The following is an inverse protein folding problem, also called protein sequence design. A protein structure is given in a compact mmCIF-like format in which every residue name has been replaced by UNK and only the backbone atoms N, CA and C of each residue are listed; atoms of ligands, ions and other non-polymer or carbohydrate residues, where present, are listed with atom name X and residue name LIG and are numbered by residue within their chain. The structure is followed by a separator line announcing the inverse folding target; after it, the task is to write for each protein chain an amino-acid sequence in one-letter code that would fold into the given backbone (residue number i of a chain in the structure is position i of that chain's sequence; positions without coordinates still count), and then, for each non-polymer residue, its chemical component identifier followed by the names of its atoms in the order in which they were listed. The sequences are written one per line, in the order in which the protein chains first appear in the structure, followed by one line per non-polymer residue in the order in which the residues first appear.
data_IF_834221229953
#
_entry.id   IF_834221229953
#
_cell.length_a   1.000
_cell.length_b   1.000
_cell.length_c   1.000
_cell.angle_alpha   90.00
_cell.angle_beta   90.00
_cell.angle_gamma   90.00
#
_symmetry.space_group_name_H-M   'P 1'
#
loop_
_entity.id
_entity.type
_entity.pdbx_description
1 polymer ?
#
# COMPACT_ATOMS: atom_id res chain seq x y z
N UNK A 1 2.27 -106.59 50.64
CA UNK A 1 1.96 -107.82 49.74
C UNK A 1 0.61 -107.79 49.57
N UNK A 2 0.05 -107.83 48.39
CA UNK A 2 -1.51 -108.85 47.93
C UNK A 2 -2.59 -108.60 48.03
N UNK A 3 -3.34 -107.77 47.36
CA UNK A 3 -5.01 -108.27 47.05
C UNK A 3 -5.47 -109.17 47.81
N UNK A 4 -6.47 -109.00 48.30
CA UNK A 4 -7.56 -109.68 48.43
C UNK A 4 -8.86 -109.64 47.61
N UNK A 5 -9.63 -110.72 47.10
CA UNK A 5 -10.42 -110.74 46.41
C UNK A 5 -12.28 -110.28 46.37
N UNK A 6 -13.18 -110.20 45.67
CA UNK A 6 -14.23 -110.31 45.02
C UNK A 6 -15.08 -109.83 46.33
N UNK A 7 -16.38 -109.50 45.34
CA UNK A 7 -17.27 -109.65 44.15
C UNK A 7 -17.95 -108.32 43.41
N UNK A 8 -18.07 -108.69 42.46
CA UNK A 8 -19.10 -108.53 41.40
C UNK A 8 -20.75 -108.68 41.89
N UNK A 9 -21.01 -106.95 41.87
CA UNK A 9 -22.82 -107.50 41.45
C UNK A 9 -23.30 -106.63 40.96
N UNK A 10 -24.41 -107.57 40.05
CA UNK A 10 -25.23 -107.45 38.98
C UNK A 10 -26.58 -106.30 38.91
N UNK A 11 -26.15 -104.91 39.71
CA UNK A 11 -27.03 -104.21 39.56
C UNK A 11 -27.16 -103.15 38.14
N UNK A 12 -26.46 -103.12 37.09
CA UNK A 12 -26.30 -101.99 35.86
C UNK A 12 -27.64 -101.99 34.83
N UNK A 13 -28.56 -102.87 34.87
CA UNK A 13 -29.38 -103.20 33.57
C UNK A 13 -30.99 -102.72 34.07
N UNK A 14 -31.19 -102.01 35.16
CA UNK A 14 -32.63 -102.04 35.43
C UNK A 14 -32.67 -100.17 35.37
N UNK A 15 -31.59 -99.26 35.22
CA UNK A 15 -31.93 -98.23 34.97
C UNK A 15 -31.41 -97.84 34.01
N UNK A 16 -30.83 -98.54 32.83
CA UNK A 16 -30.19 -97.99 31.77
C UNK A 16 -31.46 -97.71 30.91
N UNK A 17 -32.59 -98.44 31.02
CA UNK A 17 -34.01 -97.91 30.17
C UNK A 17 -34.89 -97.09 30.52
N UNK A 18 -34.66 -96.88 31.79
CA UNK A 18 -35.71 -95.64 32.19
C UNK A 18 -35.23 -94.50 31.67
N UNK A 19 -33.66 -94.16 31.71
CA UNK A 19 -33.03 -93.01 31.59
C UNK A 19 -32.97 -92.59 29.93
N UNK A 20 -33.38 -93.36 29.31
CA UNK A 20 -33.27 -93.04 27.41
C UNK A 20 -34.89 -92.70 27.04
N UNK A 21 -35.88 -92.88 27.92
CA UNK A 21 -37.32 -92.20 28.03
C UNK A 21 -37.28 -90.65 28.50
N UNK A 22 -36.75 -90.50 29.26
CA UNK A 22 -36.71 -89.11 30.11
C UNK A 22 -35.91 -87.80 29.18
N UNK A 23 -34.96 -88.62 28.41
CA UNK A 23 -34.24 -87.88 27.51
C UNK A 23 -34.80 -87.65 26.09
N UNK A 24 -35.84 -88.04 25.56
CA UNK A 24 -36.14 -87.62 24.67
C UNK A 24 -37.03 -86.84 25.13
N UNK A 25 -37.97 -86.73 26.26
CA UNK A 25 -39.12 -86.13 26.55
C UNK A 25 -38.31 -84.75 26.40
N UNK A 26 -37.09 -84.41 27.15
CA UNK A 26 -36.34 -82.91 27.66
C UNK A 26 -36.10 -82.58 26.61
N UNK A 27 -35.73 -83.27 25.44
CA UNK A 27 -35.13 -82.18 24.16
C UNK A 27 -36.55 -82.40 23.31
N UNK A 28 -37.94 -82.80 23.52
CA UNK A 28 -38.84 -81.90 22.76
C UNK A 28 -39.32 -81.20 23.62
N UNK A 29 -39.09 -80.46 25.15
CA UNK A 29 -39.34 -79.83 25.77
C UNK A 29 -38.46 -78.68 25.30
N UNK A 30 -37.50 -78.87 25.57
CA UNK A 30 -36.49 -77.79 25.20
C UNK A 30 -37.00 -77.29 23.80
N UNK A 31 -37.29 -78.14 22.99
CA UNK A 31 -37.68 -77.09 21.40
C UNK A 31 -39.08 -76.63 21.38
N UNK A 32 -39.83 -76.70 22.24
CA UNK A 32 -41.13 -76.54 22.40
C UNK A 32 -40.76 -75.40 23.03
N UNK A 33 -40.04 -74.78 24.64
CA UNK A 33 -39.70 -74.01 24.94
C UNK A 33 -38.79 -72.95 24.24
N UNK A 34 -37.62 -73.13 23.53
CA UNK A 34 -37.28 -72.55 22.48
C UNK A 34 -38.05 -71.74 21.76
N UNK A 35 -39.34 -72.42 20.81
CA UNK A 35 -39.89 -72.14 19.81
C UNK A 35 -40.35 -70.89 20.65
N UNK A 36 -41.35 -71.17 21.79
CA UNK A 36 -42.18 -70.74 22.45
C UNK A 36 -41.77 -68.93 22.77
N UNK A 37 -40.11 -69.48 23.32
CA UNK A 37 -39.45 -68.21 24.07
C UNK A 37 -39.39 -67.29 22.90
N UNK A 38 -38.99 -67.75 21.72
CA UNK A 38 -38.80 -66.88 20.15
C UNK A 38 -40.17 -66.16 19.67
N UNK A 39 -41.48 -67.14 19.64
CA UNK A 39 -42.59 -66.60 19.18
C UNK A 39 -43.02 -65.62 20.28
N UNK A 40 -42.76 -65.33 21.42
CA UNK A 40 -43.03 -64.70 22.55
C UNK A 40 -42.35 -63.05 22.30
N UNK A 41 -41.00 -63.52 22.29
CA UNK A 41 -40.00 -62.11 22.20
C UNK A 41 -40.44 -61.78 20.76
N UNK A 42 -40.89 -62.26 19.71
CA UNK A 42 -41.38 -61.73 18.21
C UNK A 42 -42.51 -61.04 18.69
N UNK A 43 -43.37 -61.84 19.37
CA UNK A 43 -44.78 -60.99 19.54
C UNK A 43 -44.56 -59.63 20.17
N UNK A 44 -43.72 -59.83 21.34
CA UNK A 44 -43.20 -58.44 22.06
C UNK A 44 -42.79 -57.82 21.38
N UNK A 45 -41.88 -57.94 20.83
CA UNK A 45 -41.48 -56.98 19.21
C UNK A 45 -41.93 -56.35 18.72
N UNK A 46 -43.24 -57.23 17.96
CA UNK A 46 -44.15 -56.47 17.33
C UNK A 46 -45.02 -55.47 18.02
N UNK A 47 -45.69 -55.81 19.38
CA UNK A 47 -46.05 -55.23 20.06
C UNK A 47 -45.64 -53.95 20.62
N UNK A 48 -44.13 -53.78 20.78
CA UNK A 48 -43.56 -52.67 20.87
C UNK A 48 -43.03 -51.68 19.71
N UNK A 49 -43.00 -52.47 18.62
CA UNK A 49 -42.75 -51.98 17.66
C UNK A 49 -44.65 -50.60 17.14
N UNK A 50 -45.38 -52.05 17.39
CA UNK A 50 -47.03 -50.84 16.92
C UNK A 50 -46.95 -49.91 17.87
N UNK A 51 -46.19 -49.66 19.09
CA UNK A 51 -46.84 -49.06 20.25
C UNK A 51 -46.20 -47.80 20.20
N UNK A 52 -44.25 -48.30 19.21
CA UNK A 52 -43.67 -46.87 19.30
C UNK A 52 -43.96 -46.23 17.84
N UNK A 53 -45.01 -47.32 16.34
CA UNK A 53 -45.13 -46.80 15.75
C UNK A 53 -46.46 -45.49 16.01
N UNK A 54 -46.98 -45.90 17.15
CA UNK A 54 -48.41 -44.57 17.35
C UNK A 54 -48.15 -43.17 18.27
N UNK A 55 -46.64 -43.42 18.55
CA UNK A 55 -46.58 -42.24 19.41
C UNK A 55 -45.33 -41.46 18.63
N UNK A 56 -44.69 -41.85 17.38
CA UNK A 56 -43.42 -40.28 16.68
C UNK A 56 -44.82 -39.72 16.21
N UNK A 57 -44.45 -38.64 16.15
CA UNK A 57 -45.23 -37.17 15.76
C UNK A 57 -45.17 -37.31 14.22
N UNK A 58 -46.48 -37.03 13.72
CA UNK A 58 -46.28 -36.88 11.97
C UNK A 58 -45.88 -35.63 11.28
N UNK A 59 -44.08 -35.97 11.05
CA UNK A 59 -43.31 -35.15 10.26
C UNK A 59 -44.04 -35.02 8.27
N UNK A 60 -45.77 -35.06 8.33
CA UNK A 60 -46.44 -34.59 6.87
C UNK A 60 -45.78 -33.29 6.49
N UNK A 61 -44.63 -32.77 6.55
CA UNK A 61 -44.16 -31.33 5.95
C UNK A 61 -43.15 -31.75 5.29
N UNK A 62 -42.09 -32.90 5.09
CA UNK A 62 -40.89 -33.28 4.50
C UNK A 62 -41.01 -33.33 2.94
N UNK A 63 -42.37 -33.42 2.71
CA UNK A 63 -42.92 -34.13 0.96
C UNK A 63 -42.34 -33.50 -0.11
N UNK A 64 -41.57 -32.31 0.15
CA UNK A 64 -41.39 -31.05 -1.10
C UNK A 64 -39.93 -31.23 -1.74
N UNK A 65 -39.15 -32.74 -1.55
CA UNK A 65 -37.88 -32.82 -1.76
C UNK A 65 -37.47 -34.63 -2.36
N UNK A 66 -38.46 -34.54 -3.40
CA UNK A 66 -38.01 -36.01 -4.28
C UNK A 66 -37.97 -35.92 -5.72
N UNK A 67 -36.81 -35.42 -5.83
CA UNK A 67 -36.02 -35.54 -6.85
C UNK A 67 -34.76 -35.24 -7.19
N UNK A 68 -33.62 -35.85 -5.75
CA UNK A 68 -32.36 -36.15 -6.25
C UNK A 68 -32.27 -37.75 -5.71
N UNK A 69 -31.56 -38.37 -6.39
CA UNK A 69 -31.30 -39.60 -6.01
C UNK A 69 -30.81 -40.41 -4.53
N UNK A 70 -31.44 -41.51 -3.94
CA UNK A 70 -31.17 -42.01 -2.75
C UNK A 70 -30.21 -41.66 -1.68
N UNK A 71 -30.87 -40.29 -1.10
CA UNK A 71 -30.07 -39.65 0.11
C UNK A 71 -30.37 -41.28 1.08
N UNK A 72 -29.49 -41.67 1.88
CA UNK A 72 -29.96 -42.23 2.90
C UNK A 72 -30.81 -41.82 3.67
N UNK A 73 -31.68 -42.58 4.29
CA UNK A 73 -32.86 -42.15 5.70
C UNK A 73 -32.18 -41.59 6.55
N UNK A 74 -32.52 -40.37 6.95
CA UNK A 74 -31.55 -40.13 8.19
C UNK A 74 -31.89 -40.51 9.51
N UNK A 75 -30.81 -41.24 10.30
CA UNK A 75 -30.65 -41.98 11.34
C UNK A 75 -31.61 -41.12 12.36
N UNK A 76 -32.50 -41.91 12.98
CA UNK A 76 -33.70 -41.70 13.47
C UNK A 76 -35.05 -41.38 13.30
N UNK A 77 -35.09 -41.56 11.71
CA UNK A 77 -36.64 -41.99 11.00
C UNK A 77 -37.29 -42.99 11.28
N UNK A 78 -38.50 -42.11 11.28
CA UNK A 78 -39.43 -43.95 11.44
C UNK A 78 -39.22 -44.75 10.80
N UNK A 79 -38.75 -44.30 9.23
CA UNK A 79 -38.23 -45.47 7.68
C UNK A 79 -36.98 -45.89 8.38
N UNK A 80 -36.03 -45.13 8.63
CA UNK A 80 -34.92 -45.74 9.00
C UNK A 80 -35.05 -46.98 9.94
N UNK A 81 -35.87 -46.56 11.58
CA UNK A 81 -35.84 -47.19 12.74
C UNK A 81 -36.73 -48.83 11.83
N UNK A 82 -37.94 -48.47 11.37
CA UNK A 82 -38.44 -49.80 10.48
C UNK A 82 -38.02 -50.40 9.50
N UNK A 83 -37.25 -50.23 8.62
CA UNK A 83 -36.07 -50.81 8.34
C UNK A 83 -34.93 -51.59 8.57
N UNK A 84 -34.27 -50.76 9.52
CA UNK A 84 -33.31 -51.46 10.63
C UNK A 84 -33.60 -53.18 11.31
N UNK A 85 -35.28 -52.57 12.36
CA UNK A 85 -35.65 -53.36 12.76
C UNK A 85 -36.16 -55.11 11.65
N UNK A 86 -36.66 -54.59 10.76
CA UNK A 86 -36.85 -55.50 9.67
C UNK A 86 -35.87 -56.04 9.25
N UNK A 87 -34.59 -55.48 8.92
CA UNK A 87 -33.51 -56.09 9.45
C UNK A 87 -33.23 -56.38 9.58
N UNK A 88 -33.04 -56.71 10.82
CA UNK A 88 -32.56 -57.17 11.99
C UNK A 88 -33.92 -58.72 12.26
N UNK A 89 -35.09 -58.37 12.44
CA UNK A 89 -35.64 -59.70 12.15
C UNK A 89 -35.79 -60.77 11.16
N UNK A 90 -35.33 -60.49 9.94
CA UNK A 90 -34.88 -61.03 9.09
C UNK A 90 -33.62 -61.62 9.22
N UNK A 91 -32.58 -61.11 10.09
CA UNK A 91 -31.36 -61.37 10.05
C UNK A 91 -31.65 -62.40 11.54
N UNK A 92 -32.70 -62.55 12.42
CA UNK A 92 -32.40 -63.05 13.42
C UNK A 92 -33.20 -64.62 12.89
N UNK A 93 -34.14 -64.84 12.40
CA UNK A 93 -35.07 -65.88 11.10
C UNK A 93 -33.92 -66.66 11.02
N UNK A 94 -33.10 -65.85 9.75
CA UNK A 94 -32.02 -66.68 8.66
C UNK A 94 -30.52 -67.09 9.25
N UNK A 95 -29.78 -66.19 10.17
CA UNK A 95 -28.88 -66.63 10.84
C UNK A 95 -28.68 -66.79 12.53
N UNK A 96 -29.72 -66.39 13.04
CA UNK A 96 -29.77 -66.12 14.26
C UNK A 96 -28.93 -65.38 14.72
N UNK A 97 -28.33 -64.03 14.27
CA UNK A 97 -27.48 -63.26 14.84
C UNK A 97 -28.13 -61.89 14.59
N UNK A 98 -27.39 -60.91 15.01
CA UNK A 98 -27.18 -59.43 15.05
C UNK A 98 -26.51 -58.06 14.49
N UNK A 99 -26.11 -58.18 13.38
CA UNK A 99 -25.06 -58.10 13.23
C UNK A 99 -25.37 -56.70 12.17
N UNK A 100 -26.58 -56.78 11.84
CA UNK A 100 -26.96 -55.57 11.23
C UNK A 100 -27.62 -54.48 12.33
N UNK A 101 -28.04 -54.38 13.68
CA UNK A 101 -27.83 -53.32 14.62
C UNK A 101 -26.70 -53.21 14.80
N UNK A 102 -25.52 -54.22 14.96
CA UNK A 102 -24.33 -53.53 15.40
C UNK A 102 -23.81 -52.67 14.28
N UNK A 103 -24.05 -53.01 12.85
CA UNK A 103 -23.38 -51.81 12.33
C UNK A 103 -24.09 -50.99 12.07
N UNK A 104 -25.52 -50.66 12.23
CA UNK A 104 -26.54 -49.71 12.33
C UNK A 104 -25.54 -48.94 13.72
N UNK A 105 -25.61 -49.92 14.89
CA UNK A 105 -25.18 -48.77 15.81
C UNK A 105 -23.94 -47.87 15.26
N UNK A 106 -23.12 -48.65 14.71
CA UNK A 106 -21.88 -48.33 14.60
C UNK A 106 -21.43 -47.18 13.77
N UNK A 107 -22.01 -47.20 12.70
CA UNK A 107 -22.78 -46.36 11.43
C UNK A 107 -23.14 -45.11 12.30
N UNK A 108 -24.06 -44.95 13.05
CA UNK A 108 -24.88 -44.18 13.87
C UNK A 108 -23.79 -43.62 14.60
N UNK A 109 -22.94 -44.12 15.23
CA UNK A 109 -21.80 -43.29 16.49
C UNK A 109 -20.90 -42.68 15.53
N UNK A 110 -20.19 -43.30 14.01
CA UNK A 110 -19.75 -42.61 13.35
C UNK A 110 -19.93 -41.19 12.75
N UNK A 111 -21.23 -41.31 12.07
CA UNK A 111 -21.95 -40.14 11.78
C UNK A 111 -22.36 -39.00 12.45
N UNK A 112 -22.13 -39.11 14.27
CA UNK A 112 -22.55 -38.52 14.94
C UNK A 112 -20.98 -37.81 15.54
N UNK A 113 -20.19 -38.60 15.63
CA UNK A 113 -18.43 -38.34 15.55
C UNK A 113 -18.12 -37.19 14.38
N UNK A 114 -18.20 -37.39 13.03
CA UNK A 114 -18.03 -36.67 12.01
C UNK A 114 -18.69 -35.38 11.97
N UNK A 115 -20.17 -35.10 12.35
CA UNK A 115 -21.25 -34.86 12.76
C UNK A 115 -20.32 -33.21 13.73
N UNK A 116 -20.13 -33.77 14.70
CA UNK A 116 -19.47 -33.31 16.07
C UNK A 116 -17.94 -32.66 15.23
N UNK A 117 -17.50 -33.46 14.91
CA UNK A 117 -15.85 -32.88 14.17
C UNK A 117 -16.09 -31.63 13.32
N UNK A 118 -17.09 -31.31 12.01
CA UNK A 118 -17.72 -30.30 11.50
C UNK A 118 -18.45 -29.29 12.18
N UNK A 119 -18.92 -29.68 13.13
CA UNK A 119 -19.18 -28.44 14.38
C UNK A 119 -18.14 -27.37 14.99
N UNK A 120 -17.38 -28.78 15.10
CA UNK A 120 -15.88 -27.97 16.09
C UNK A 120 -15.07 -26.87 15.03
N UNK A 121 -15.22 -27.93 13.74
CA UNK A 121 -13.91 -27.04 12.83
C UNK A 121 -15.04 -25.85 12.49
N UNK A 122 -16.48 -25.63 12.38
CA UNK A 122 -16.93 -24.69 11.87
C UNK A 122 -16.89 -23.32 13.13
N UNK A 123 -16.49 -23.56 14.38
CA UNK A 123 -16.67 -22.70 15.54
C UNK A 123 -15.28 -22.35 15.82
N UNK A 124 -14.06 -23.08 15.02
CA UNK A 124 -13.32 -22.81 14.73
C UNK A 124 -12.80 -21.66 13.71
N UNK A 125 -13.02 -21.81 12.82
CA UNK A 125 -13.68 -20.67 11.53
C UNK A 125 -14.17 -19.31 11.84
N UNK A 126 -15.44 -19.65 12.83
CA UNK A 126 -15.97 -18.06 12.93
C UNK A 126 -15.29 -17.30 14.07
N UNK A 127 -14.36 -18.15 14.79
CA UNK A 127 -13.17 -17.26 15.66
C UNK A 127 -12.38 -16.22 15.00
N UNK A 128 -12.10 -17.59 13.92
CA UNK A 128 -10.79 -16.80 12.75
C UNK A 128 -11.68 -15.41 12.06
N UNK A 129 -12.23 -16.42 11.52
CA UNK A 129 -13.11 -15.02 10.60
C UNK A 129 -13.65 -13.31 11.69
N UNK A 130 -13.61 -14.00 13.07
CA UNK A 130 -13.95 -12.62 13.71
C UNK A 130 -12.61 -12.03 13.90
N UNK A 131 -11.84 -12.68 13.96
CA UNK A 131 -10.27 -11.97 14.55
C UNK A 131 -9.92 -11.50 13.18
N UNK A 132 -10.08 -12.31 11.63
CA UNK A 132 -9.74 -11.27 10.71
C UNK A 132 -10.24 -9.81 10.29
N UNK A 133 -11.73 -10.33 10.42
CA UNK A 133 -12.32 -8.51 10.45
C UNK A 133 -11.96 -7.74 11.33
N UNK A 134 -11.46 -7.82 12.59
CA UNK A 134 -11.26 -7.01 13.63
C UNK A 134 -10.01 -6.47 13.17
N UNK A 135 -8.72 -7.67 12.47
CA UNK A 135 -7.78 -6.98 11.79
C UNK A 135 -7.91 -5.91 10.81
N UNK A 136 -8.62 -6.09 10.13
CA UNK A 136 -9.17 -5.55 8.75
C UNK A 136 -9.39 -4.14 9.35
N UNK A 137 -10.71 -4.16 10.02
CA UNK A 137 -10.91 -3.00 10.49
C UNK A 137 -10.08 -2.06 11.24
N UNK A 138 -9.01 -2.82 11.95
CA UNK A 138 -7.92 -1.94 12.57
C UNK A 138 -6.79 -1.47 11.30
N UNK A 139 -6.09 -2.14 10.12
CA UNK A 139 -5.85 -1.85 8.81
C UNK A 139 -6.28 -0.61 8.18
N UNK A 140 -7.84 -0.21 8.42
CA UNK A 140 -8.47 0.57 7.37
C UNK A 140 -8.90 2.17 8.39
N UNK A 141 -8.94 1.95 9.99
CA UNK A 141 -8.58 3.23 10.90
C UNK A 141 -7.13 3.24 10.91
N UNK A 142 -6.41 2.61 10.62
CA UNK A 142 -4.50 3.48 10.65
C UNK A 142 -4.18 3.74 9.09
N UNK A 143 -4.93 3.19 8.33
CA UNK A 143 -4.82 4.12 6.80
C UNK A 143 -5.49 4.90 6.47
N UNK A 144 -6.96 5.11 7.34
CA UNK A 144 -7.73 6.30 7.04
C UNK A 144 -6.60 7.51 7.99
N UNK A 145 -6.26 7.15 9.43
CA UNK A 145 -5.60 8.19 9.50
C UNK A 145 -4.37 8.55 9.13
N UNK A 146 -3.43 7.74 8.76
CA UNK A 146 -1.96 8.07 7.37
C UNK A 146 -2.64 8.87 6.65
N UNK A 147 -3.54 8.75 6.18
CA UNK A 147 -4.48 9.47 4.61
C UNK A 147 -4.62 10.75 5.59
N UNK A 148 -5.35 11.06 6.46
CA UNK A 148 -5.67 12.29 7.09
C UNK A 148 -4.27 13.09 7.59
N UNK A 149 -3.13 12.43 7.80
CA UNK A 149 -1.49 13.40 8.30
C UNK A 149 -1.22 13.57 7.04
N UNK A 150 -1.00 12.67 5.85
CA UNK A 150 -0.66 13.46 4.86
C UNK A 150 -1.17 14.73 4.43
N UNK A 151 -2.39 14.77 4.25
CA UNK A 151 -3.55 15.89 3.93
C UNK A 151 -3.15 16.80 4.96
N UNK A 152 -3.25 16.80 5.90
CA UNK A 152 -2.53 18.16 6.54
C UNK A 152 -1.28 18.24 6.69
N UNK A 153 -0.49 17.53 5.90
CA UNK A 153 1.06 17.87 5.96
C UNK A 153 1.46 18.32 4.57
N UNK A 154 0.49 18.05 3.91
CA UNK A 154 0.04 18.59 2.24
C UNK A 154 -0.18 20.11 2.44
N UNK A 155 -1.33 20.40 3.24
CA UNK A 155 -1.98 21.84 3.34
C UNK A 155 -0.86 22.38 4.19
N UNK A 156 0.05 21.81 4.79
CA UNK A 156 1.10 22.84 5.39
C UNK A 156 1.99 23.37 4.39
N UNK A 157 2.17 22.13 3.86
CA UNK A 157 3.55 22.33 2.80
C UNK A 157 3.04 23.42 1.24
N UNK A 158 1.86 23.36 1.54
CA UNK A 158 1.02 24.29 0.25
C UNK A 158 0.97 25.95 0.94
N UNK A 159 0.53 25.83 2.17
CA UNK A 159 0.93 27.14 2.78
C UNK A 159 2.22 27.90 3.20
N UNK A 160 3.00 26.99 3.37
CA UNK A 160 4.49 27.60 3.11
C UNK A 160 4.89 27.93 1.94
N UNK A 161 4.46 26.90 0.87
CA UNK A 161 5.20 27.35 -0.15
C UNK A 161 4.55 28.92 -1.03
N UNK A 162 3.15 29.25 -0.34
CA UNK A 162 2.68 30.28 -1.18
C UNK A 162 3.25 31.34 0.41
N UNK A 163 3.62 31.21 1.65
CA UNK A 163 4.06 32.29 1.88
C UNK A 163 5.63 32.69 1.28
N UNK A 164 6.35 31.21 1.28
CA UNK A 164 7.79 31.99 0.13
C UNK A 164 7.84 32.53 -1.24
N UNK A 165 6.40 32.21 -1.66
CA UNK A 165 6.17 33.08 -3.24
C UNK A 165 5.94 34.33 -2.94
N UNK A 166 4.60 34.31 -1.75
CA UNK A 166 5.21 36.07 -1.67
C UNK A 166 6.32 36.91 -1.31
N UNK A 167 7.15 36.08 -0.28
CA UNK A 167 7.87 36.64 -0.13
C UNK A 167 8.87 37.07 -0.93
N UNK A 168 9.35 36.05 -1.50
CA UNK A 168 10.75 36.07 -3.05
C UNK A 168 9.89 37.31 -4.01
N UNK A 169 8.94 37.16 -4.12
CA UNK A 169 7.86 38.18 -5.06
C UNK A 169 8.47 39.77 -4.13
N UNK A 170 8.08 40.24 -3.08
CA UNK A 170 8.23 40.75 -2.27
C UNK A 170 9.73 41.32 -2.55
N UNK A 171 11.04 40.56 -2.10
CA UNK A 171 12.54 40.68 -2.40
C UNK A 171 12.69 40.87 -3.69
N UNK A 172 11.82 40.24 -5.00
CA UNK A 172 12.70 40.72 -6.19
C UNK A 172 12.09 42.60 -6.61
N UNK A 173 10.46 42.17 -6.16
CA UNK A 173 10.43 43.98 -6.34
C UNK A 173 11.09 45.19 -5.51
N UNK A 174 11.53 44.61 -4.49
CA UNK A 174 12.33 45.57 -3.91
C UNK A 174 13.64 45.46 -4.12
N UNK A 175 14.42 44.39 -4.81
CA UNK A 175 15.81 44.81 -5.45
C UNK A 175 15.50 45.73 -6.78
N UNK A 176 14.63 45.52 -7.66
CA UNK A 176 13.57 45.82 -8.54
C UNK A 176 14.20 47.20 -8.52
N UNK A 177 13.10 48.05 -7.18
CA UNK A 177 13.26 49.48 -6.99
C UNK A 177 14.39 49.98 -6.69
N UNK A 178 15.27 49.21 -6.03
CA UNK A 178 16.36 49.63 -4.70
C UNK A 178 17.24 49.74 -6.36
N UNK A 179 17.43 48.82 -7.62
CA UNK A 179 18.19 48.70 -8.40
C UNK A 179 18.34 49.85 -9.55
N UNK A 180 16.88 50.21 -9.62
CA UNK A 180 16.07 51.36 -10.46
C UNK A 180 16.84 52.76 -10.17
N UNK A 181 16.67 53.16 -9.02
CA UNK A 181 16.71 54.08 -8.06
C UNK A 181 18.67 54.51 -7.97
N UNK A 182 19.39 53.35 -8.19
CA UNK A 182 20.55 53.37 -7.79
C UNK A 182 21.19 53.92 -9.58
N UNK A 183 20.70 53.29 -10.65
CA UNK A 183 20.35 53.41 -11.83
C UNK A 183 20.44 55.13 -12.52
N UNK A 184 19.23 55.31 -11.54
CA UNK A 184 18.74 56.74 -12.04
C UNK A 184 19.68 57.93 -11.17
N UNK A 185 19.90 57.80 -10.10
CA UNK A 185 21.19 58.68 -9.48
C UNK A 185 22.44 58.29 -9.93
N UNK A 186 22.67 57.21 -10.27
CA UNK A 186 23.80 57.43 -11.39
C UNK A 186 24.09 57.82 -12.53
N UNK A 187 22.94 57.80 -13.18
CA UNK A 187 22.95 58.75 -14.69
C UNK A 187 22.74 60.29 -14.25
N UNK A 188 22.24 60.44 -13.19
CA UNK A 188 22.02 61.78 -13.08
C UNK A 188 23.57 62.72 -12.44
N UNK A 189 24.05 61.46 -11.77
CA UNK A 189 25.99 61.90 -11.36
C UNK A 189 26.38 62.04 -12.66
N UNK A 190 25.91 60.77 -13.15
CA UNK A 190 27.25 60.67 -15.12
C UNK A 190 26.84 62.43 -16.19
N UNK A 191 25.23 62.64 -16.08
CA UNK A 191 24.99 63.86 -16.17
C UNK A 191 25.56 65.20 -16.30
N UNK A 192 25.55 65.69 -14.63
CA UNK A 192 25.90 66.60 -14.15
C UNK A 192 27.73 66.56 -14.49
N UNK A 193 28.22 65.37 -14.39
CA UNK A 193 29.78 65.21 -14.52
C UNK A 193 29.58 65.86 -15.92
N UNK A 194 29.09 65.16 -17.01
CA UNK A 194 29.62 65.12 -18.58
C UNK A 194 29.17 66.97 -18.68
N UNK A 195 28.12 67.60 -18.19
CA UNK A 195 27.11 68.77 -18.59
C UNK A 195 28.75 70.04 -18.00
N UNK A 196 29.35 69.52 -16.60
CA UNK A 196 30.57 70.51 -16.04
C UNK A 196 31.97 70.43 -16.76
N UNK A 197 32.09 68.87 -17.41
CA UNK A 197 33.22 69.04 -18.58
C UNK A 197 33.01 69.67 -19.86
N UNK A 198 31.76 69.70 -20.23
CA UNK A 198 31.56 70.90 -21.42
C UNK A 198 31.46 71.89 -21.63
N UNK A 199 31.21 72.38 -19.99
CA UNK A 199 31.46 73.94 -19.67
C UNK A 199 32.36 74.63 -19.49
N UNK A 200 33.60 73.34 -19.30
CA UNK A 200 34.81 74.17 -19.07
C UNK A 200 35.67 73.90 -20.90
N UNK A 201 35.24 72.72 -21.39
CA UNK A 201 35.26 72.91 -22.83
C UNK A 201 34.90 74.07 -23.41
N UNK A 202 33.89 74.55 -23.51
CA UNK A 202 33.24 75.75 -24.20
C UNK A 202 33.85 77.17 -23.67
N UNK A 203 34.57 77.11 -22.45
CA UNK A 203 35.30 78.17 -21.74
C UNK A 203 36.81 78.37 -22.32
N UNK A 204 37.30 76.81 -22.12
CA UNK A 204 39.00 76.77 -22.69
C UNK A 204 39.07 77.04 -24.35
N UNK A 205 37.97 77.04 -25.00
CA UNK A 205 37.93 77.00 -26.27
C UNK A 205 37.88 78.57 -26.66
N UNK A 206 36.62 79.30 -26.18
CA UNK A 206 36.21 80.70 -25.94
C UNK A 206 37.98 81.60 -25.55
N UNK A 207 38.61 81.03 -24.59
CA UNK A 207 40.25 81.28 -24.05
C UNK A 207 41.13 81.44 -25.20
N UNK A 208 41.10 80.03 -25.81
CA UNK A 208 41.71 80.12 -26.92
C UNK A 208 42.09 80.85 -28.04
N UNK A 209 40.39 80.92 -28.34
CA UNK A 209 40.19 82.22 -29.43
C UNK A 209 40.02 83.35 -29.03
N UNK A 210 40.11 84.12 -28.02
CA UNK A 210 40.68 85.33 -27.55
C UNK A 210 41.95 85.53 -27.59
N UNK A 211 43.15 84.31 -27.09
CA UNK A 211 43.98 84.64 -26.94
C UNK A 211 45.20 84.47 -28.86
N UNK A 212 44.19 83.42 -29.78
CA UNK A 212 44.57 83.87 -30.98
C UNK A 212 44.32 85.02 -31.74
N UNK A 213 43.12 85.60 -31.07
CA UNK A 213 42.82 87.07 -31.64
C UNK A 213 44.17 88.12 -31.27
N UNK A 214 43.87 87.99 -29.90
CA UNK A 214 45.10 88.94 -29.59
C UNK A 214 46.63 88.90 -30.16
N UNK A 215 47.05 87.45 -30.48
CA UNK A 215 48.05 86.92 -30.98
C UNK A 215 47.89 87.35 -32.02
N UNK A 216 47.14 87.51 -32.84
CA UNK A 216 47.11 88.22 -34.29
C UNK A 216 46.96 89.68 -34.56
N UNK A 217 46.47 90.01 -33.69
CA UNK A 217 46.47 91.85 -33.34
C UNK A 217 47.59 92.01 -33.56
N UNK A 218 48.39 91.32 -32.51
CA UNK A 218 50.24 91.48 -32.01
C UNK A 218 50.80 91.45 -32.91
N UNK A 219 50.70 90.35 -34.01
CA UNK A 219 51.70 90.25 -35.01
C UNK A 219 51.24 91.40 -36.30
N UNK A 220 50.16 91.38 -36.45
CA UNK A 220 49.76 92.87 -37.12
C UNK A 220 50.38 94.40 -36.76
N UNK A 221 49.93 94.80 -35.50
CA UNK A 221 50.67 95.63 -35.44
C UNK A 221 52.20 95.62 -35.20
N UNK A 222 52.78 94.48 -34.96
CA UNK A 222 54.51 94.43 -34.77
C UNK A 222 54.92 94.82 -36.50
N UNK A 223 54.25 93.81 -37.60
CA UNK A 223 53.86 93.79 -38.84
C UNK A 223 54.00 95.39 -39.83
N UNK A 224 53.24 96.28 -38.79
CA UNK A 224 52.60 97.28 -39.40
C UNK A 224 53.94 98.40 -39.08
N UNK A 225 54.37 97.96 -37.41
CA UNK A 225 55.51 99.26 -36.94
C UNK A 225 57.04 98.57 -37.45
N UNK A 226 57.64 97.46 -38.03
CA UNK A 226 58.54 97.19 -38.62
C UNK A 226 58.14 98.02 -40.27
N UNK A 227 56.93 98.24 -40.94
CA UNK A 227 56.78 98.27 -42.59
C UNK A 227 57.18 100.19 -42.41
N UNK A 228 56.69 100.95 -41.01
CA UNK A 228 56.83 102.08 -41.13
C UNK A 228 58.21 103.18 -41.01
N UNK A 229 59.00 102.30 -40.32
CA UNK A 229 60.29 102.76 -39.70
C UNK A 229 61.17 102.50 -40.81
N UNK A 230 61.72 103.48 -41.67
CA UNK A 230 62.03 103.60 -42.43
C UNK A 230 63.88 103.91 -41.92
N UNK A 231 64.37 102.96 -42.80
CA UNK A 231 65.95 102.74 -42.61
C UNK A 231 66.41 101.15 -41.84
N UNK A 232 65.61 100.33 -41.35
CA UNK A 232 66.55 98.91 -41.45
C UNK A 232 66.35 98.10 -42.18
N UNK A 233 66.94 98.00 -43.52
CA UNK A 233 67.06 96.81 -44.02
C UNK A 233 67.95 95.71 -42.84
N UNK A 234 67.24 95.14 -42.36
CA UNK A 234 67.57 93.51 -41.54
C UNK A 234 67.98 92.84 -42.85
N UNK A 235 68.92 92.61 -43.19
CA UNK A 235 69.71 91.31 -44.00
C UNK A 235 68.86 90.77 -42.69
N UNK A 236 67.71 89.60 -43.11
CA UNK A 236 66.97 88.26 -42.35
C UNK A 236 68.69 87.34 -42.65
N UNK A 237 69.83 86.85 -41.90
CA UNK A 237 70.59 85.61 -41.97
C UNK A 237 69.24 84.36 -42.07
N UNK A 238 69.62 83.33 -42.95
CA UNK A 238 69.20 82.65 -43.23
C UNK A 238 69.01 81.06 -42.49
N UNK A 239 69.72 81.80 -40.97
CA UNK A 239 70.02 80.98 -40.09
C UNK A 239 69.08 80.64 -38.83
N UNK A 240 67.82 82.01 -38.83
CA UNK A 240 67.26 81.87 -37.48
C UNK A 240 65.66 81.22 -37.92
N UNK A 241 65.14 80.74 -39.35
CA UNK A 241 64.09 79.99 -39.18
C UNK A 241 64.14 78.91 -38.56
N UNK A 242 63.21 79.18 -37.06
CA UNK A 242 63.21 78.21 -36.56
C UNK A 242 61.80 77.18 -36.99
N UNK A 243 62.78 75.53 -37.60
CA UNK A 243 62.26 74.69 -37.40
C UNK A 243 61.37 74.59 -36.07
N UNK A 244 59.88 74.80 -36.41
CA UNK A 244 59.17 74.24 -35.44
C UNK A 244 58.73 72.90 -36.31
N UNK A 245 59.37 71.87 -35.66
CA UNK A 245 59.16 70.26 -36.16
C UNK A 245 58.04 70.41 -35.93
N UNK A 246 57.04 69.96 -36.33
CA UNK A 246 55.59 69.57 -36.60
C UNK A 246 55.81 68.04 -36.65
N UNK A 247 55.84 67.54 -35.26
CA UNK A 247 55.97 66.14 -34.83
C UNK A 247 54.49 65.84 -34.29
N UNK A 248 53.34 65.71 -35.02
CA UNK A 248 52.30 65.36 -34.77
C UNK A 248 52.16 64.32 -33.50
N UNK A 249 52.38 65.19 -32.29
CA UNK A 249 52.07 64.29 -30.88
C UNK A 249 50.82 63.17 -31.05
N UNK A 250 50.67 62.22 -32.01
CA UNK A 250 49.67 61.78 -31.71
C UNK A 250 49.23 60.82 -30.25
N UNK A 251 48.89 61.72 -29.18
CA UNK A 251 48.71 61.17 -28.04
C UNK A 251 47.14 60.79 -28.16
N UNK A 252 46.81 59.91 -29.16
CA UNK A 252 45.83 59.12 -29.37
C UNK A 252 46.59 58.00 -28.06
N UNK A 253 46.93 58.35 -26.60
CA UNK A 253 47.02 57.05 -26.44
C UNK A 253 45.66 56.12 -25.72
N UNK A 254 45.29 55.07 -25.97
CA UNK A 254 44.64 54.40 -26.09
C UNK A 254 43.56 54.27 -24.66
N UNK A 255 42.86 54.77 -24.55
CA UNK A 255 41.87 54.59 -23.22
C UNK A 255 40.91 53.84 -23.42
N UNK A 256 41.51 51.95 -23.50
CA UNK A 256 41.13 51.03 -23.16
C UNK A 256 39.66 52.06 -22.14
N UNK A 257 38.43 51.05 -22.98
CA UNK A 257 37.30 51.05 -22.00
C UNK A 257 37.89 50.35 -20.83
N UNK A 258 36.98 50.85 -19.57
CA UNK A 258 37.27 50.13 -18.60
C UNK A 258 36.36 49.22 -18.86
N UNK A 259 37.31 47.79 -18.41
CA UNK A 259 36.29 46.16 -18.60
C UNK A 259 34.98 46.17 -17.74
N UNK A 260 34.25 46.19 -18.29
CA UNK A 260 32.72 46.30 -18.01
C UNK A 260 32.65 44.53 -17.00
N UNK A 261 33.98 44.04 -17.03
CA UNK A 261 33.92 43.07 -15.47
C UNK A 261 33.48 43.27 -14.30
N UNK A 262 32.49 44.06 -13.72
CA UNK A 262 32.02 44.02 -12.62
C UNK A 262 31.12 42.84 -12.77
N UNK A 263 31.39 41.70 -13.16
CA UNK A 263 30.64 40.33 -12.22
C UNK A 263 29.11 40.65 -12.21
N UNK A 264 28.26 40.46 -12.91
CA UNK A 264 26.81 40.12 -12.59
C UNK A 264 26.77 39.26 -11.65
N UNK A 265 26.36 38.79 -10.30
CA UNK A 265 26.51 37.69 -9.60
C UNK A 265 25.04 36.96 -9.95
N UNK A 266 24.76 36.74 -11.06
CA UNK A 266 23.64 36.10 -11.66
C UNK A 266 24.34 34.46 -11.58
N UNK A 267 24.64 33.91 -10.45
CA UNK A 267 25.09 31.83 -10.87
C UNK A 267 23.83 31.68 -11.22
N UNK A 268 23.64 31.48 -12.34
CA UNK A 268 22.27 30.27 -12.90
C UNK A 268 22.44 29.67 -11.48
N UNK A 269 21.10 29.14 -10.63
CA UNK A 269 21.02 28.41 -10.29
C UNK A 269 20.36 27.62 -11.30
N UNK A 270 21.41 26.27 -11.48
CA UNK A 270 21.05 25.15 -12.36
C UNK A 270 19.74 24.53 -11.64
N UNK A 271 18.90 24.65 -11.75
CA UNK A 271 17.43 23.94 -11.39
C UNK A 271 17.89 22.39 -11.93
N UNK A 272 18.37 21.52 -11.11
CA UNK A 272 18.43 20.18 -11.91
C UNK A 272 16.55 19.58 -12.00
N UNK A 273 16.09 19.94 -13.21
CA UNK A 273 14.96 19.05 -13.34
C UNK A 273 14.95 17.85 -13.62
N UNK A 274 15.29 16.77 -12.96
CA UNK A 274 15.19 15.37 -12.81
C UNK A 274 14.29 15.21 -11.89
N UNK A 275 13.51 15.65 -11.24
CA UNK A 275 12.26 14.75 -10.32
C UNK A 275 11.59 13.91 -11.22
N UNK A 276 11.57 12.88 -12.04
CA UNK A 276 10.45 11.72 -13.04
C UNK A 276 10.11 11.13 -11.31
N UNK A 277 8.89 10.58 -11.49
CA UNK A 277 8.13 10.55 -10.96
C UNK A 277 7.75 8.89 -10.89
#
# INVERSE_FOLDING_TARGET
MRFGDVPKDESINFQKTKLLDVSKEHTKLDKIHKNRSVHFCFKMCESWISSVLDHTPDNSKVEDRMLSGFEPTPPGSRAFLQETVRAALTELETSNTFTCLTDVVYNVTRMKKDEEGLILEGAGKTVELAYLKNQLRREQITRANDIGLREELIANLKDDLQTQFFQNQMEQEFVNRWESARCEQNAERLDKTVSGLKEQEDLLKHNMDTEMRVHTDTINFLSQAIQVLPGHKVQRSPKDRFQIDEEPHTCYQQCEPPSTDILSPYHSVQVDSTFTF
#
